data_IF_003136836424
#
_entry.id   IF_003136836424
#
_cell.length_a   1.000
_cell.length_b   1.000
_cell.length_c   1.000
_cell.angle_alpha   90.00
_cell.angle_beta   90.00
_cell.angle_gamma   90.00
#
_symmetry.space_group_name_H-M   'P 1'
#
loop_
_entity.id
_entity.type
_entity.pdbx_description
1 polymer ?
#
# COMPACT_ATOMS: atom_id res chain seq x y z
N UNK A 1 18.72 14.32 -8.92
CA UNK A 1 19.07 13.17 -8.80
C UNK A 1 18.43 12.03 -8.05
N UNK A 2 18.31 10.98 -7.88
CA UNK A 2 17.44 10.66 -6.27
C UNK A 2 18.64 10.35 -5.62
N UNK A 3 18.37 10.89 -4.14
CA UNK A 3 19.42 10.27 -3.40
C UNK A 3 19.71 9.08 -2.85
N UNK A 4 19.97 8.39 -4.07
CA UNK A 4 20.30 6.71 -3.53
C UNK A 4 19.44 6.24 -2.25
N UNK A 5 17.89 6.67 -2.26
CA UNK A 5 17.73 6.16 -0.74
C UNK A 5 16.32 4.55 -1.33
N UNK A 6 15.86 3.89 -0.75
CA UNK A 6 14.69 2.90 -1.04
C UNK A 6 13.47 4.00 -0.39
N UNK A 7 12.27 4.14 -1.49
CA UNK A 7 10.65 4.85 -1.41
C UNK A 7 9.94 4.08 -1.98
N UNK A 8 8.92 3.97 -1.63
CA UNK A 8 7.55 3.78 -1.97
C UNK A 8 6.43 5.13 -1.92
N UNK A 9 5.79 5.50 -2.96
CA UNK A 9 4.94 6.37 -2.36
C UNK A 9 3.10 6.44 -3.40
N UNK A 10 2.56 6.68 -2.59
CA UNK A 10 0.81 6.37 -3.27
C UNK A 10 0.58 8.11 -4.14
N UNK A 11 0.50 7.42 -5.46
CA UNK A 11 1.00 8.83 -6.34
C UNK A 11 -1.14 8.71 -6.59
N UNK A 12 -1.71 7.80 -6.10
CA UNK A 12 -3.12 8.13 -6.05
C UNK A 12 -3.94 6.75 -5.83
N UNK A 13 -4.95 7.25 -5.32
CA UNK A 13 -6.10 6.01 -5.01
C UNK A 13 -7.68 6.40 -6.04
N UNK A 14 -8.33 5.45 -5.99
CA UNK A 14 -9.48 5.27 -6.57
C UNK A 14 -9.96 4.00 -6.46
N UNK A 15 -11.43 4.48 -5.61
CA UNK A 15 -11.61 5.61 -5.09
C UNK A 15 -11.12 5.71 -3.75
N UNK A 16 -10.81 7.52 -3.50
CA UNK A 16 -10.56 7.85 -2.57
C UNK A 16 -11.33 8.36 -1.78
N UNK A 17 -12.74 8.80 -1.92
CA UNK A 17 -13.83 8.93 -1.28
C UNK A 17 -15.28 8.58 -1.73
N UNK A 18 -16.21 8.78 -0.93
CA UNK A 18 -17.32 8.59 -1.68
C UNK A 18 -17.76 6.73 -0.99
N UNK A 19 -16.72 6.43 -0.45
CA UNK A 19 -16.81 5.06 0.24
C UNK A 19 -18.26 4.67 0.92
N UNK A 20 -18.44 3.09 0.73
CA UNK A 20 -19.91 2.63 1.53
C UNK A 20 -19.43 1.60 2.31
N UNK A 21 -19.82 1.58 3.60
CA UNK A 21 -18.74 0.48 4.64
C UNK A 21 -19.62 -0.82 4.63
N UNK A 22 -18.89 -2.08 4.40
CA UNK A 22 -18.33 -2.90 4.24
C UNK A 22 -19.00 -3.59 3.07
N UNK A 23 -18.87 -3.29 1.77
CA UNK A 23 -19.39 -3.26 0.37
C UNK A 23 -18.04 -3.50 -0.01
N UNK A 24 -18.10 -4.55 -0.68
CA UNK A 24 -16.73 -4.74 -2.10
C UNK A 24 -16.74 -3.75 -2.59
N UNK A 25 -15.44 -3.33 -2.62
CA UNK A 25 -15.25 -1.66 -3.38
C UNK A 25 -13.82 -2.33 -4.16
N UNK A 26 -14.01 -2.18 -5.75
CA UNK A 26 -12.39 -2.10 -6.60
C UNK A 26 -11.41 -0.72 -6.31
N UNK A 27 -10.43 -0.96 -5.89
CA UNK A 27 -9.53 0.05 -5.72
C UNK A 27 -8.38 -0.11 -6.79
N UNK A 28 -7.93 1.25 -7.65
CA UNK A 28 -6.91 1.43 -8.09
C UNK A 28 -5.95 2.06 -7.58
N UNK A 29 -4.70 1.54 -6.99
CA UNK A 29 -3.20 2.04 -6.47
C UNK A 29 -2.61 2.61 -6.89
N UNK A 30 -1.99 3.42 -7.77
CA UNK A 30 -0.78 3.79 -7.93
C UNK A 30 0.12 4.54 -7.32
N UNK A 31 1.46 3.57 -7.00
CA UNK A 31 2.51 3.75 -6.68
C UNK A 31 4.04 4.28 -7.77
N UNK A 32 4.88 4.81 -6.72
CA UNK A 32 6.02 5.02 -7.50
C UNK A 32 7.11 4.61 -6.30
N UNK A 33 7.88 3.76 -7.28
CA UNK A 33 9.03 3.47 -5.69
C UNK A 33 10.80 3.11 -7.03
N UNK A 34 11.45 3.51 -5.27
CA UNK A 34 13.16 3.15 -5.89
C UNK A 34 13.33 2.24 -5.29
N UNK A 35 14.12 0.80 -5.35
CA UNK A 35 14.68 0.07 -4.69
C UNK A 35 16.14 0.45 -4.85
N UNK A 36 17.04 0.97 -3.85
CA UNK A 36 18.39 1.32 -3.91
C UNK A 36 19.32 0.16 -3.15
N UNK A 37 18.93 0.22 -1.92
CA UNK A 37 19.58 -0.72 -1.01
C UNK A 37 19.75 -2.43 -1.14
N UNK A 38 18.94 -2.70 -1.82
CA UNK A 38 18.99 -3.97 -2.50
C UNK A 38 18.71 -4.58 -3.90
N UNK A 39 19.00 -5.88 -4.47
CA UNK A 39 18.52 -6.11 -5.83
C UNK A 39 17.36 -6.39 -5.79
N UNK A 40 16.46 -7.29 -5.07
CA UNK A 40 15.20 -7.90 -5.56
C UNK A 40 14.59 -6.80 -4.13
N UNK A 41 13.55 -6.55 -4.38
CA UNK A 41 12.38 -6.19 -2.91
C UNK A 41 10.83 -7.00 -3.48
N UNK A 42 9.94 -6.41 -2.83
CA UNK A 42 8.30 -6.72 -3.06
C UNK A 42 7.47 -5.64 -2.56
N UNK A 43 6.60 -5.20 -3.57
CA UNK A 43 5.83 -4.04 -2.85
C UNK A 43 4.75 -4.74 -2.71
N UNK A 44 3.50 -4.65 -1.47
CA UNK A 44 2.92 -4.88 -1.04
C UNK A 44 1.65 -3.55 -0.46
N UNK A 45 0.47 -4.48 -1.02
CA UNK A 45 -0.58 -3.70 -0.30
C UNK A 45 -1.60 -3.66 0.65
N UNK A 46 -1.85 -3.46 1.64
CA UNK A 46 -2.18 -3.39 3.06
C UNK A 46 -4.01 -2.36 3.62
N UNK A 47 -4.41 -3.26 3.94
CA UNK A 47 -5.84 -2.56 3.96
C UNK A 47 -6.23 -2.10 5.73
N UNK A 48 -6.96 -1.32 6.55
CA UNK A 48 -6.91 -1.72 7.84
C UNK A 48 -8.71 -1.94 8.15
N UNK A 49 -9.09 -3.07 7.20
CA UNK A 49 -10.29 -2.87 7.13
C UNK A 49 -11.01 -3.86 8.30
N UNK A 50 -9.97 -4.89 9.01
CA UNK A 50 -10.36 -6.09 9.86
C UNK A 50 -10.13 -5.36 11.25
N UNK A 51 -9.12 -4.50 11.77
CA UNK A 51 -9.02 -4.05 12.47
C UNK A 51 -8.06 -2.49 13.14
N UNK A 52 -8.88 -1.30 13.23
CA UNK A 52 -8.51 -0.02 13.22
C UNK A 52 -7.12 0.36 13.31
N UNK A 53 -6.30 -0.37 14.03
CA UNK A 53 -4.66 -0.19 14.39
C UNK A 53 -3.72 -0.74 14.16
N UNK A 54 -4.27 -1.93 12.64
CA UNK A 54 -3.83 -3.00 11.75
C UNK A 54 -4.00 -3.02 10.39
N UNK A 55 -2.60 -3.25 9.82
CA UNK A 55 -3.05 -3.77 8.48
C UNK A 55 -3.16 -5.06 7.79
N UNK A 56 -3.99 -5.14 7.17
CA UNK A 56 -4.17 -6.45 6.40
C UNK A 56 -3.22 -6.60 5.36
N UNK A 57 -2.54 -7.80 4.56
CA UNK A 57 -2.15 -7.65 2.81
C UNK A 57 -3.17 -8.08 2.85
N UNK A 58 -3.44 -7.39 1.03
CA UNK A 58 -4.34 -8.02 0.87
C UNK A 58 -3.73 -9.26 -0.07
N UNK A 59 -4.31 -10.92 0.20
CA UNK A 59 -4.22 -11.80 -0.35
C UNK A 59 -3.29 -11.62 -2.07
N UNK A 60 -2.56 -12.58 -2.46
CA UNK A 60 -2.65 -12.18 -3.92
C UNK A 60 -2.12 -10.66 -4.80
N UNK A 61 -1.87 -9.79 -3.93
CA UNK A 61 -1.52 -8.57 -3.95
C UNK A 61 -0.16 -7.71 -4.01
N UNK A 62 0.76 -8.72 -4.52
CA UNK A 62 1.93 -8.42 -4.27
C UNK A 62 2.97 -8.13 -5.72
N UNK A 63 3.59 -7.78 -5.49
CA UNK A 63 4.68 -7.52 -6.97
C UNK A 63 5.97 -7.49 -6.74
N UNK A 64 7.35 -8.42 -7.62
CA UNK A 64 8.33 -8.29 -7.18
C UNK A 64 8.88 -7.81 -7.98
N UNK A 65 10.19 -6.62 -7.88
CA UNK A 65 10.79 -5.70 -8.18
C UNK A 65 12.05 -6.09 -7.83
N UNK A 66 12.89 -5.52 -8.71
CA UNK A 66 14.52 -5.30 -8.85
C UNK A 66 15.14 -3.83 -9.01
N UNK A 67 15.81 -3.73 -8.21
CA UNK A 67 16.96 -2.61 -8.10
C UNK A 67 16.56 -1.41 -8.97
N UNK A 68 16.23 -0.46 -8.74
CA UNK A 68 15.84 0.39 -10.13
C UNK A 68 14.81 1.31 -9.04
N UNK A 69 14.32 2.16 -10.08
CA UNK A 69 12.86 3.08 -9.66
C UNK A 69 11.80 2.80 -10.82
N UNK A 70 10.34 3.16 -10.48
CA UNK A 70 9.21 2.63 -11.50
C UNK A 70 7.64 3.09 -10.62
N UNK A 71 7.42 2.67 -11.56
CA UNK A 71 5.69 2.67 -10.90
C UNK A 71 5.26 1.27 -10.89
N UNK A 72 3.80 1.42 -10.42
CA UNK A 72 3.17 0.33 -10.50
C UNK A 72 1.50 0.56 -10.20
N UNK A 73 0.72 -0.67 -10.26
CA UNK A 73 -0.53 -0.25 -9.99
C UNK A 73 -1.44 -1.42 -9.20
N UNK A 74 -1.60 -0.98 -8.34
CA UNK A 74 -2.65 -2.39 -7.62
C UNK A 74 -4.19 -2.57 -7.96
N UNK A 75 -4.62 -3.12 -8.55
CA UNK A 75 -5.95 -3.32 -8.29
C UNK A 75 -6.19 -4.86 -7.56
N UNK A 76 -6.95 -4.21 -6.60
CA UNK A 76 -7.95 -4.80 -5.59
C UNK A 76 -9.37 -4.44 -5.30
N UNK A 77 -9.64 -5.92 -4.84
CA UNK A 77 -10.95 -5.94 -4.19
C UNK A 77 -11.16 -5.86 -2.49
N UNK A 78 -11.51 -4.44 -2.14
CA UNK A 78 -11.52 -4.71 -0.32
C UNK A 78 -12.72 -3.69 0.09
N UNK A 79 -13.70 -4.51 0.84
CA UNK A 79 -14.47 -4.08 2.08
C UNK A 79 -13.79 -2.89 3.22
N UNK A 80 -14.26 -1.58 2.75
CA UNK A 80 -14.24 -0.67 3.41
C UNK A 80 -15.24 -0.55 4.68
N UNK A 81 -13.89 -0.45 5.72
CA UNK A 81 -14.82 0.08 7.16
C UNK A 81 -14.66 1.44 7.78
N UNK A 82 -15.75 1.74 8.07
CA UNK A 82 -15.97 2.56 8.67
C UNK A 82 -15.97 2.44 10.38
N UNK A 83 -14.76 3.45 10.70
CA UNK A 83 -14.35 3.17 11.92
C UNK A 83 -15.33 4.42 12.92
N UNK A 84 -16.24 5.17 12.36
CA UNK A 84 -16.66 6.38 13.05
C UNK A 84 -15.70 7.24 13.45
N UNK A 85 -16.03 7.47 15.00
CA UNK A 85 -15.28 8.37 16.07
C UNK A 85 -13.99 7.49 16.35
N UNK A 86 -13.52 6.46 15.95
CA UNK A 86 -12.65 5.71 16.44
C UNK A 86 -11.53 6.12 15.66
N UNK A 87 -11.47 6.25 14.52
CA UNK A 87 -10.62 6.58 13.54
C UNK A 87 -10.48 6.30 12.39
N UNK A 88 -9.56 6.29 11.06
CA UNK A 88 -10.39 6.81 9.30
C UNK A 88 -9.86 5.03 8.87
N UNK A 89 -10.40 5.03 7.66
CA UNK A 89 -10.09 3.82 6.87
C UNK A 89 -8.77 4.66 6.10
N UNK A 90 -7.82 3.24 6.14
CA UNK A 90 -6.61 3.48 5.20
C UNK A 90 -6.23 2.64 4.43
N UNK A 91 -5.44 2.66 3.45
CA UNK A 91 -4.60 1.80 2.81
C UNK A 91 -3.11 2.15 2.95
N UNK A 92 -2.54 1.39 3.04
CA UNK A 92 -0.74 1.54 3.12
C UNK A 92 -0.22 0.56 1.95
N UNK A 93 0.75 1.21 1.59
CA UNK A 93 1.82 0.35 0.57
C UNK A 93 3.02 -0.06 1.21
N UNK A 94 3.65 -0.65 1.13
CA UNK A 94 5.57 -1.20 1.73
C UNK A 94 6.04 -1.77 0.43
N UNK A 95 7.31 -1.12 0.57
CA UNK A 95 8.43 -1.92 -0.22
C UNK A 95 9.55 -2.53 1.19
N UNK A 96 9.91 -3.94 0.82
CA UNK A 96 10.07 -4.52 1.78
C UNK A 96 11.75 -5.30 0.90
N UNK A 97 12.59 -6.00 1.60
CA UNK A 97 13.76 -6.56 0.92
C UNK A 97 13.43 -7.96 0.34
N UNK A 98 13.31 -8.34 -0.50
CA UNK A 98 13.92 -10.22 -0.59
C UNK A 98 14.74 -10.43 -1.16
N UNK A 99 15.25 -11.68 0.21
CA UNK A 99 14.39 -12.55 0.98
C UNK A 99 13.96 -12.16 2.06
N UNK A 100 14.15 -11.05 2.61
CA UNK A 100 13.96 -10.35 4.17
C UNK A 100 15.21 -11.02 5.01
N UNK A 101 15.92 -10.47 4.61
CA UNK A 101 17.31 -11.05 5.46
C UNK A 101 17.58 -10.11 6.19
N UNK A 102 17.44 -8.63 5.82
CA UNK A 102 17.55 -7.72 6.90
C UNK A 102 17.16 -6.74 7.75
N UNK A 103 15.78 -6.36 6.51
CA UNK A 103 15.20 -5.63 7.09
C UNK A 103 13.25 -5.99 6.63
N UNK A 104 12.29 -5.85 7.39
CA UNK A 104 10.87 -6.55 6.94
C UNK A 104 10.07 -5.23 6.51
N UNK A 105 10.60 -3.89 6.46
CA UNK A 105 10.05 -2.90 5.62
C UNK A 105 11.45 -1.66 5.80
N UNK A 106 11.52 -1.23 4.40
CA UNK A 106 12.58 -0.51 3.59
C UNK A 106 11.79 0.44 3.98
N UNK A 107 10.47 0.58 2.87
CA UNK A 107 9.70 1.82 3.29
C UNK A 107 8.13 1.66 3.44
N UNK A 108 7.46 2.50 3.38
CA UNK A 108 5.71 2.47 3.57
C UNK A 108 5.24 4.09 3.36
N UNK A 109 3.73 3.93 3.05
CA UNK A 109 3.37 4.93 2.68
C UNK A 109 2.12 4.69 2.70
N UNK A 110 1.12 5.96 2.91
CA UNK A 110 -0.51 5.36 3.62
C UNK A 110 -1.22 6.96 3.44
N UNK A 111 -2.73 6.77 2.87
CA UNK A 111 -3.24 7.55 2.43
C UNK A 111 -4.43 7.12 3.17
N UNK A 112 -5.20 8.25 2.89
CA UNK A 112 -6.60 8.31 4.29
C UNK A 112 -8.07 7.95 3.01
N UNK A 113 -8.96 7.18 3.35
CA UNK A 113 -9.38 7.14 2.27
C UNK A 113 -11.18 7.51 3.10
N UNK A 114 -12.10 8.01 2.32
CA UNK A 114 -13.32 8.96 3.02
C UNK A 114 -14.41 8.09 2.33
N UNK A 115 -15.60 8.13 3.99
CA UNK A 115 -17.13 7.96 3.67
C UNK A 115 -17.56 8.53 2.93
N UNK A 116 -19.27 8.82 2.37
CA UNK A 116 -19.97 9.41 2.24
C UNK A 116 -20.94 10.32 3.80
#
# INVERSE_FOLDING_TARGET
ESNGEDYIHIISVTPDSGLIDGVDTDFTVAVEYNLFSYNQGILQICFNNESIDSYGVVENANFYIYKGYGTYEFNVTVKPKDWGSQGDFKVLVVLDEIPWVNAYSLDGDTEILTFY
#
